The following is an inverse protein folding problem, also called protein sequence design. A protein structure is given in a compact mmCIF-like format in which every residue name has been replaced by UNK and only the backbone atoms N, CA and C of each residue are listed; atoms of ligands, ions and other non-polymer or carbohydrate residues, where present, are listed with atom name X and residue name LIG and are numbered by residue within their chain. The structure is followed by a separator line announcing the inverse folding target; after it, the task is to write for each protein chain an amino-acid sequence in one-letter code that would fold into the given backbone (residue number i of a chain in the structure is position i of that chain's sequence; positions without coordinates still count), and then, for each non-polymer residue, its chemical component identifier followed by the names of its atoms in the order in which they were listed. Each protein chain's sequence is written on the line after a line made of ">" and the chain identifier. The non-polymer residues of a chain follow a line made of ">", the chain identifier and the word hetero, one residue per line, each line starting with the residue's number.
data_IF_823475487851
#
_entry.id   IF_823475487851
#
_cell.length_a   1.000
_cell.length_b   1.000
_cell.length_c   1.000
_cell.angle_alpha   90.00
_cell.angle_beta   90.00
_cell.angle_gamma   90.00
#
_symmetry.space_group_name_H-M   'P 1'
#
loop_
_entity.id
_entity.type
_entity.pdbx_description
1 polymer ?
#
# COMPACT_ATOMS: atom_id res chain seq x y z
N UNK A 1 -1.68 -6.68 -19.47
CA UNK A 1 -2.87 -7.63 -19.86
C UNK A 1 -3.89 -6.04 -19.89
N UNK A 2 -3.73 -5.13 -20.74
CA UNK A 2 -4.60 -4.50 -20.59
C UNK A 2 -6.21 -4.65 -21.34
N UNK A 3 -6.34 -5.26 -22.06
CA UNK A 3 -7.26 -6.08 -22.58
C UNK A 3 -8.46 -7.08 -21.97
N UNK A 4 -7.46 -7.29 -20.85
CA UNK A 4 -8.58 -8.79 -20.89
C UNK A 4 -9.07 -8.78 -19.11
N UNK A 5 -9.71 -7.43 -18.84
CA UNK A 5 -10.06 -6.64 -17.33
C UNK A 5 -11.07 -8.08 -16.92
N UNK A 6 -11.89 -8.13 -17.23
CA UNK A 6 -13.49 -9.15 -17.08
C UNK A 6 -12.98 -10.60 -16.67
N UNK A 7 -11.49 -11.39 -17.45
CA UNK A 7 -11.15 -12.78 -17.20
C UNK A 7 -10.49 -12.42 -15.83
N UNK A 8 -9.56 -11.32 -16.01
CA UNK A 8 -8.31 -10.91 -14.84
C UNK A 8 -8.80 -11.81 -13.18
N UNK A 9 -7.63 -12.20 -12.55
CA UNK A 9 -7.64 -12.08 -11.29
C UNK A 9 -8.42 -10.84 -10.52
N UNK A 10 -7.76 -9.78 -11.10
CA UNK A 10 -8.49 -8.47 -10.62
C UNK A 10 -9.57 -8.27 -10.60
N UNK A 11 -10.74 -8.93 -11.39
CA UNK A 11 -12.01 -8.44 -11.26
C UNK A 11 -12.35 -9.48 -10.43
N UNK A 12 -11.90 -11.08 -10.57
CA UNK A 12 -12.60 -12.11 -10.36
C UNK A 12 -12.17 -12.62 -8.68
N UNK A 13 -11.60 -11.53 -7.73
CA UNK A 13 -11.11 -12.22 -7.18
C UNK A 13 -10.68 -10.53 -5.83
N UNK A 14 -10.81 -9.69 -6.35
CA UNK A 14 -9.92 -8.53 -5.53
C UNK A 14 -10.71 -7.30 -5.94
N UNK A 15 -12.18 -7.65 -6.76
CA UNK A 15 -13.38 -6.57 -6.57
C UNK A 15 -14.11 -6.91 -5.04
N UNK A 16 -13.58 -6.77 -4.08
CA UNK A 16 -14.58 -7.32 -2.96
C UNK A 16 -15.92 -5.99 -2.68
N UNK A 17 -17.01 -7.17 -1.86
CA UNK A 17 -17.76 -5.93 -1.47
C UNK A 17 -18.14 -5.51 -0.09
N UNK A 18 -18.51 -4.14 0.34
CA UNK A 18 -17.98 -3.10 1.39
C UNK A 18 -18.65 -4.30 2.63
N UNK A 19 -19.41 -4.98 2.97
CA UNK A 19 -19.87 -5.59 3.71
C UNK A 19 -18.88 -6.85 4.70
N UNK A 20 -18.14 -7.49 3.57
CA UNK A 20 -16.87 -8.36 3.49
C UNK A 20 -15.73 -7.64 4.00
N UNK A 21 -15.68 -6.38 3.63
CA UNK A 21 -14.54 -5.48 4.43
C UNK A 21 -14.70 -5.24 5.47
N UNK A 22 -16.08 -5.30 6.17
CA UNK A 22 -16.50 -4.15 7.30
C UNK A 22 -16.13 -5.87 8.58
N UNK A 23 -16.50 -6.69 8.01
CA UNK A 23 -15.99 -7.71 9.09
C UNK A 23 -14.67 -8.15 9.05
N UNK A 24 -13.63 -8.00 7.79
CA UNK A 24 -12.35 -8.17 8.59
C UNK A 24 -11.21 -7.21 9.34
N UNK A 25 -12.34 -5.61 9.21
CA UNK A 25 -11.73 -4.47 9.75
C UNK A 25 -12.37 -4.26 11.89
N UNK A 26 -13.41 -4.66 11.98
CA UNK A 26 -14.05 -5.05 13.27
C UNK A 26 -13.07 -5.16 14.16
N UNK A 27 -11.67 -5.82 13.67
CA UNK A 27 -10.69 -5.90 15.28
C UNK A 27 -10.03 -4.57 15.00
N UNK A 28 -9.77 -3.72 13.98
CA UNK A 28 -9.24 -2.46 13.85
C UNK A 28 -10.15 -1.30 14.21
N UNK A 29 -10.69 -1.52 13.88
CA UNK A 29 -12.41 -0.44 14.44
C UNK A 29 -12.65 0.07 15.88
N UNK A 30 -12.07 -1.39 16.45
CA UNK A 30 -12.29 -1.48 18.23
C UNK A 30 -10.98 -0.70 18.75
N UNK A 31 -10.04 -0.76 17.85
CA UNK A 31 -8.85 -0.24 18.60
C UNK A 31 -8.53 1.58 18.04
N UNK A 32 -8.85 1.71 16.82
CA UNK A 32 -9.36 3.05 16.32
C UNK A 32 -10.57 3.66 16.83
N UNK A 33 -11.31 3.40 16.94
CA UNK A 33 -12.46 3.61 17.90
C UNK A 33 -13.89 4.13 16.93
N UNK A 34 -13.16 4.33 15.28
CA UNK A 34 -13.99 4.99 14.17
C UNK A 34 -13.77 4.43 12.75
N UNK A 35 -14.44 4.45 12.19
CA UNK A 35 -14.23 4.18 10.22
C UNK A 35 -13.45 5.39 9.85
N UNK A 36 -13.75 6.42 9.96
CA UNK A 36 -13.08 7.78 9.73
C UNK A 36 -11.93 8.14 9.78
N UNK A 37 -11.46 7.48 10.97
CA UNK A 37 -10.04 8.07 11.93
C UNK A 37 -9.16 6.38 10.73
N UNK A 38 -10.04 4.77 10.69
CA UNK A 38 -9.68 4.29 9.49
C UNK A 38 -9.17 4.53 8.46
N UNK A 39 -9.86 5.41 7.79
CA UNK A 39 -9.52 5.96 6.90
C UNK A 39 -8.76 7.13 6.08
N UNK A 40 -8.41 7.80 7.58
CA UNK A 40 -7.28 8.67 7.56
C UNK A 40 -6.08 7.99 8.00
N UNK A 41 -5.76 6.94 8.19
CA UNK A 41 -5.05 6.03 8.43
C UNK A 41 -4.37 5.35 7.26
N UNK A 42 -5.37 5.02 6.59
CA UNK A 42 -5.12 4.50 4.82
C UNK A 42 -4.92 5.57 4.13
N UNK A 43 -5.24 6.70 4.17
CA UNK A 43 -4.94 8.14 3.26
C UNK A 43 -3.58 8.59 3.38
N UNK A 44 -2.88 8.62 4.60
CA UNK A 44 -1.79 8.76 5.31
C UNK A 44 -0.66 7.52 4.66
N UNK A 45 -1.07 6.38 5.05
CA UNK A 45 0.13 5.36 4.02
C UNK A 45 0.15 5.61 2.48
N UNK A 46 -0.87 5.69 2.08
CA UNK A 46 -1.20 5.83 0.64
C UNK A 46 -0.55 6.62 -0.20
N UNK A 47 0.00 8.36 1.26
CA UNK A 47 0.47 9.32 0.86
C UNK A 47 1.94 9.19 0.92
N UNK A 48 2.52 8.19 2.39
CA UNK A 48 3.18 7.38 2.15
C UNK A 48 4.18 6.62 1.21
N UNK A 49 3.60 6.14 0.71
CA UNK A 49 3.61 5.46 -0.15
C UNK A 49 4.07 6.33 -1.66
N UNK A 50 3.11 7.05 -1.73
CA UNK A 50 3.67 7.88 -3.32
C UNK A 50 5.01 8.93 -2.70
N UNK A 51 5.14 9.07 -1.39
CA UNK A 51 6.47 10.02 -1.25
C UNK A 51 7.92 9.04 -1.31
N UNK A 52 7.56 7.86 -0.88
CA UNK A 52 9.01 6.91 -1.34
C UNK A 52 8.99 6.34 -3.28
N UNK A 53 7.83 6.31 -3.70
CA UNK A 53 8.04 6.16 -4.42
C UNK A 53 8.27 7.26 -5.93
N UNK A 54 8.13 8.70 -5.41
CA UNK A 54 8.68 9.93 -5.63
C UNK A 54 10.39 10.12 -5.66
N UNK A 55 10.49 9.96 -3.98
CA UNK A 55 11.81 9.80 -3.73
C UNK A 55 13.20 8.90 -4.61
N UNK A 56 12.78 7.85 -5.17
CA UNK A 56 13.03 6.77 -6.37
C UNK A 56 12.55 7.09 -7.26
N UNK A 57 11.88 7.91 -7.59
CA UNK A 57 11.64 8.52 -9.24
C UNK A 57 11.08 7.42 -10.03
N UNK A 58 10.25 6.41 -9.56
CA UNK A 58 8.91 5.44 -10.21
C UNK A 58 7.90 5.90 -10.62
N UNK A 59 7.83 5.46 -11.99
CA UNK A 59 6.01 6.21 -12.53
C UNK A 59 4.97 5.62 -11.77
N UNK A 60 4.10 6.57 -11.40
CA UNK A 60 3.23 6.75 -11.32
C UNK A 60 2.35 5.50 -11.45
N UNK A 61 2.07 4.74 -12.10
CA UNK A 61 1.96 3.07 -12.61
C UNK A 61 2.41 2.17 -11.08
N UNK A 62 3.43 2.40 -11.17
CA UNK A 62 4.41 0.96 -10.15
C UNK A 62 3.99 1.68 -8.80
N UNK A 63 3.52 3.02 -8.10
CA UNK A 63 3.07 3.47 -7.19
C UNK A 63 1.98 3.29 -6.90
N UNK A 64 0.91 3.17 -8.19
CA UNK A 64 -0.76 2.76 -8.14
C UNK A 64 -1.04 1.16 -7.75
N UNK A 65 0.15 0.70 -8.59
CA UNK A 65 0.25 -0.96 -8.33
C UNK A 65 0.55 -1.13 -6.65
N UNK A 66 1.16 -0.41 -6.57
CA UNK A 66 1.83 -0.59 -4.92
C UNK A 66 1.09 -0.02 -4.06
N UNK A 67 0.23 0.83 -3.95
CA UNK A 67 -0.91 1.10 -3.35
C UNK A 67 -2.59 0.67 -3.61
N UNK A 68 -2.48 -0.51 -4.46
CA UNK A 68 -2.98 -1.62 -4.54
C UNK A 68 -3.05 -2.75 -3.85
N UNK A 69 -1.38 -3.32 -3.60
CA UNK A 69 -1.06 -4.37 -2.53
C UNK A 69 -1.34 -4.05 -1.55
N UNK A 70 -0.90 -2.60 -1.18
CA UNK A 70 -1.38 -2.63 0.31
C UNK A 70 -2.63 -2.65 0.82
N UNK A 71 -3.12 -1.25 0.07
CA UNK A 71 -4.97 -1.61 0.20
C UNK A 71 -5.51 -3.20 0.08
N UNK A 72 -5.16 -4.09 -0.57
CA UNK A 72 -5.43 -5.53 -0.59
C UNK A 72 -4.91 -6.24 0.51
N UNK A 73 -3.59 -5.71 1.19
CA UNK A 73 -3.65 -6.80 2.23
C UNK A 73 -4.38 -6.34 3.33
N UNK A 74 -4.34 -5.22 3.94
CA UNK A 74 -4.99 -5.15 4.97
C UNK A 74 -6.54 -4.82 4.65
N UNK A 75 -6.59 -5.38 3.85
CA UNK A 75 -8.51 -5.69 3.49
C UNK A 75 -8.97 -6.89 3.92
N UNK A 76 -7.88 -8.08 3.86
CA UNK A 76 -7.86 -9.50 4.72
C UNK A 76 -7.04 -9.04 6.06
N UNK A 77 -6.47 -8.78 6.14
CA UNK A 77 -5.34 -8.85 6.94
C UNK A 77 -5.89 -7.24 8.02
N UNK A 78 -5.61 -7.84 9.86
CA UNK A 78 -5.26 -6.86 10.77
C UNK A 78 -4.24 -5.55 10.68
N UNK A 79 -4.52 -4.54 10.93
CA UNK A 79 -3.27 -3.50 10.90
C UNK A 79 -2.42 -3.95 11.75
N UNK A 80 -2.52 -4.84 12.41
CA UNK A 80 -1.87 -5.42 13.71
C UNK A 80 -1.02 -6.60 13.21
N UNK A 81 -1.09 -7.09 11.87
CA UNK A 81 -0.71 -8.84 11.74
C UNK A 81 1.03 -8.26 10.95
N UNK A 82 1.25 -7.02 10.77
CA UNK A 82 2.58 -6.56 9.90
C UNK A 82 2.46 -5.26 9.79
N UNK A 83 3.54 -4.71 10.43
CA UNK A 83 3.58 -2.75 10.60
C UNK A 83 3.32 -2.25 8.90
N UNK A 84 3.08 -1.41 9.44
CA UNK A 84 2.71 -0.76 7.69
C UNK A 84 4.01 0.23 7.36
N UNK A 85 4.42 0.49 8.13
CA UNK A 85 5.89 1.12 7.93
C UNK A 85 6.63 0.04 6.93
N UNK A 86 6.98 -1.14 7.79
CA UNK A 86 7.19 -2.39 7.05
C UNK A 86 6.64 -2.33 5.01
N UNK A 87 5.14 -2.59 5.42
CA UNK A 87 4.52 -3.17 4.08
C UNK A 87 4.32 -2.18 2.83
N UNK A 88 4.21 -0.59 3.64
CA UNK A 88 4.23 0.38 2.59
C UNK A 88 5.43 0.24 1.65
N UNK A 89 6.89 0.11 2.00
CA UNK A 89 8.31 -0.56 1.23
C UNK A 89 8.37 -1.94 0.37
N UNK A 90 7.88 -2.40 0.73
CA UNK A 90 7.59 -3.80 0.48
C UNK A 90 6.38 -4.05 -0.52
N UNK A 91 5.55 -3.21 -0.67
CA UNK A 91 4.96 -3.28 -1.73
C UNK A 91 5.11 -2.45 -2.89
N UNK A 92 6.18 -1.55 -2.77
CA UNK A 92 6.91 -0.64 -3.66
C UNK A 92 7.83 -1.64 -4.57
N UNK A 93 8.46 -2.26 -3.41
CA UNK A 93 9.73 -3.33 -4.35
C UNK A 93 9.11 -4.53 -5.02
N UNK A 94 7.89 -4.87 -4.44
CA UNK A 94 7.35 -5.87 -5.41
C UNK A 94 6.63 -5.45 -6.54
N UNK A 95 5.96 -4.44 -6.66
CA UNK A 95 5.12 -3.85 -7.48
C UNK A 95 6.36 -3.28 -8.40
N UNK A 96 7.77 -2.58 -8.12
CA UNK A 96 8.37 -2.01 -9.25
C UNK A 96 9.21 -3.27 -10.11
N UNK A 97 8.93 -4.60 -9.87
CA UNK A 97 9.11 -5.61 -10.35
C UNK A 97 8.33 -6.45 -11.16
N UNK A 98 6.86 -6.31 -10.75
CA UNK A 98 5.64 -6.77 -11.71
C UNK A 98 5.70 -5.59 -12.74
N UNK A 99 6.08 -4.52 -12.48
CA UNK A 99 5.98 -3.64 -13.73
C UNK A 99 7.08 -3.34 -14.89
N UNK A 100 7.85 -4.14 -14.43
CA UNK A 100 9.22 -4.30 -15.22
C UNK A 100 9.85 -2.87 -15.12
N UNK A 101 9.55 -2.38 -13.97
CA UNK A 101 10.76 -1.21 -13.18
C UNK A 101 12.14 -1.85 -12.68
N UNK A 102 13.13 -1.90 -13.65
CA UNK A 102 14.45 -2.86 -13.29
C UNK A 102 15.64 -1.60 -12.74
N UNK A 103 14.92 -0.54 -12.17
CA UNK A 103 16.44 0.08 -11.72
C UNK A 103 16.02 0.36 -10.15
N UNK A 104 14.76 -0.18 -9.31
CA UNK A 104 14.88 -0.27 -8.04
C UNK A 104 15.81 -1.34 -7.07
N UNK A 105 17.19 -0.30 -7.07
CA UNK A 105 18.06 -1.05 -5.79
C UNK A 105 17.44 -1.32 -4.23
N UNK A 106 17.12 -2.54 -3.65
CA UNK A 106 16.86 -2.57 -2.17
C UNK A 106 17.83 -1.70 -1.30
N UNK A 107 18.84 -1.35 -1.64
CA UNK A 107 19.87 -0.34 -0.88
C UNK A 107 19.05 1.23 -1.31
N UNK A 108 18.53 1.52 -2.45
CA UNK A 108 18.08 2.94 -2.46
C UNK A 108 16.80 3.07 -1.80
N UNK A 109 16.24 1.89 -1.96
CA UNK A 109 14.77 1.80 -1.41
C UNK A 109 14.94 1.97 0.50
N UNK A 110 15.59 1.46 1.15
CA UNK A 110 15.87 1.86 2.05
C UNK A 110 16.52 2.69 2.40
N UNK A 111 17.53 3.42 2.04
CA UNK A 111 17.79 5.27 1.88
C UNK A 111 16.80 6.05 1.50
N UNK A 112 16.12 5.63 0.68
CA UNK A 112 14.87 6.54 0.90
C UNK A 112 13.82 6.25 1.97
N UNK A 113 13.60 5.03 2.57
CA UNK A 113 12.70 4.70 3.14
C UNK A 113 12.93 5.65 4.89
N UNK A 114 14.26 5.65 5.06
CA UNK A 114 15.17 6.38 6.15
C UNK A 114 15.16 7.82 6.02
N UNK A 115 15.15 8.70 4.85
CA UNK A 115 15.19 9.87 4.41
C UNK A 115 13.67 10.95 4.95
N UNK A 116 12.63 9.49 4.35
CA UNK A 116 11.05 10.48 4.59
C UNK A 116 10.80 10.01 5.51
N UNK A 117 11.13 8.70 6.35
CA UNK A 117 10.49 8.83 7.91
C UNK A 117 11.05 9.71 8.53
N UNK A 118 12.36 10.39 8.52
CA UNK A 118 12.87 11.50 8.68
C UNK A 118 12.10 12.66 9.14
N UNK A 119 11.53 12.99 7.43
CA UNK A 119 10.95 14.49 6.78
C UNK A 119 9.59 14.08 7.68
N UNK A 120 8.85 13.32 7.79
CA UNK A 120 7.58 12.66 8.49
C UNK A 120 7.47 12.93 9.98
N UNK A 121 8.61 12.16 10.65
CA UNK A 121 8.88 12.57 12.19
C UNK A 121 9.11 13.97 12.60
N UNK A 122 10.42 14.71 12.27
CA UNK A 122 10.86 16.35 11.92
C UNK A 122 9.68 17.26 11.86
N UNK A 123 8.45 16.72 11.54
CA UNK A 123 7.42 17.59 11.51
C UNK A 123 6.60 17.24 12.96
#
# INVERSE_FOLDING_TARGET
>A
MARSYWRGSHYLEWLLDRQDLLVHRVGDLKILGSEEEYQKVMIFFTEVIQAFGKSVEVRQQVIATATVYFKRFYSRNSLSAIDPWLMAPSCLFLASKVEEFGVLSQKNLLASCRNVGKFIFSN
#
